data_IF_962715456583
#
_entry.id   IF_962715456583
#
_cell.length_a   1.000
_cell.length_b   1.000
_cell.length_c   1.000
_cell.angle_alpha   90.00
_cell.angle_beta   90.00
_cell.angle_gamma   90.00
#
_symmetry.space_group_name_H-M   'P 1'
#
loop_
_entity.id
_entity.type
_entity.pdbx_description
1 polymer ?
#
# COMPACT_ATOMS: atom_id res chain seq x y z
N UNK A 1 -44.72 -28.58 -9.23
CA UNK A 1 -44.33 -27.37 -9.99
C UNK A 1 -42.85 -26.96 -9.03
N UNK A 2 -42.22 -27.13 -9.93
CA UNK A 2 -41.10 -26.94 -9.65
C UNK A 2 -40.79 -25.35 -10.09
N UNK A 3 -40.27 -24.73 -9.16
CA UNK A 3 -39.78 -23.82 -9.50
C UNK A 3 -38.67 -23.74 -10.07
N UNK A 4 -38.16 -23.00 -11.36
CA UNK A 4 -37.18 -22.97 -12.23
C UNK A 4 -36.48 -21.70 -11.09
N UNK A 5 -35.47 -22.17 -10.30
CA UNK A 5 -34.36 -20.96 -10.14
C UNK A 5 -33.92 -20.13 -11.70
N UNK A 6 -34.16 -19.01 -11.95
CA UNK A 6 -33.81 -18.39 -12.91
C UNK A 6 -32.20 -17.91 -12.26
N UNK A 7 -31.48 -18.53 -13.29
CA UNK A 7 -30.03 -17.92 -12.86
C UNK A 7 -29.59 -16.36 -13.40
N UNK A 8 -29.29 -15.97 -12.80
CA UNK A 8 -29.46 -14.16 -13.06
C UNK A 8 -28.24 -14.32 -14.56
N UNK A 9 -28.36 -13.18 -15.18
CA UNK A 9 -27.67 -13.10 -16.44
C UNK A 9 -26.50 -12.76 -15.95
N UNK A 10 -25.57 -13.30 -16.83
CA UNK A 10 -23.77 -12.79 -16.42
C UNK A 10 -23.77 -11.21 -16.13
N UNK A 11 -23.49 -10.67 -15.10
CA UNK A 11 -23.13 -9.42 -15.01
C UNK A 11 -22.14 -8.89 -15.31
N UNK A 12 -21.83 -7.39 -15.91
CA UNK A 12 -20.50 -7.30 -16.58
C UNK A 12 -18.91 -7.35 -15.22
N UNK A 13 -17.88 -7.57 -15.96
CA UNK A 13 -16.54 -8.70 -15.75
C UNK A 13 -16.36 -8.68 -14.16
N UNK A 14 -15.69 -9.69 -13.67
CA UNK A 14 -15.72 -9.83 -12.36
C UNK A 14 -14.82 -9.14 -11.91
N UNK A 15 -15.35 -8.75 -10.29
CA UNK A 15 -14.93 -7.38 -9.67
C UNK A 15 -13.38 -8.06 -8.86
N UNK A 16 -12.59 -6.84 -8.84
CA UNK A 16 -11.41 -7.53 -7.94
C UNK A 16 -11.84 -7.88 -6.92
N UNK A 17 -11.07 -9.11 -6.66
CA UNK A 17 -11.49 -9.50 -5.34
C UNK A 17 -12.44 -10.69 -4.92
N UNK A 18 -13.33 -10.92 -5.98
CA UNK A 18 -14.54 -11.35 -6.44
C UNK A 18 -14.12 -13.29 -5.74
N UNK A 19 -13.31 -13.66 -6.60
CA UNK A 19 -12.48 -14.70 -6.47
C UNK A 19 -12.62 -15.47 -5.02
N UNK A 20 -11.56 -14.29 -4.40
CA UNK A 20 -11.15 -14.37 -2.87
C UNK A 20 -12.51 -14.92 -2.42
N UNK A 21 -12.87 -14.15 -2.26
CA UNK A 21 -14.82 -14.39 -1.52
C UNK A 21 -15.70 -15.51 -1.77
N UNK A 22 -15.52 -15.84 -3.24
CA UNK A 22 -16.19 -17.39 -3.43
C UNK A 22 -15.19 -18.21 -3.22
N UNK A 23 -14.29 -18.83 -2.88
CA UNK A 23 -12.64 -19.29 -2.43
C UNK A 23 -13.31 -19.01 -1.06
N UNK A 24 -13.52 -18.05 -0.21
CA UNK A 24 -14.16 -18.53 1.47
C UNK A 24 -13.80 -17.43 1.85
N UNK A 25 -12.66 -16.61 1.70
CA UNK A 25 -12.20 -15.60 2.11
C UNK A 25 -13.57 -14.69 2.90
N UNK A 26 -13.10 -14.36 4.41
CA UNK A 26 -14.19 -13.59 5.56
C UNK A 26 -13.85 -11.60 4.86
N UNK A 27 -12.88 -11.87 4.26
CA UNK A 27 -12.91 -10.33 3.77
C UNK A 27 -11.82 -9.89 3.30
N UNK A 28 -11.57 -8.37 2.62
CA UNK A 28 -10.62 -7.95 1.37
C UNK A 28 -9.67 -7.25 2.00
N UNK A 29 -8.45 -7.25 1.67
CA UNK A 29 -7.58 -6.45 1.78
C UNK A 29 -7.32 -5.73 0.38
N UNK A 30 -7.94 -4.38 0.06
CA UNK A 30 -7.34 -3.56 -0.83
C UNK A 30 -6.55 -2.82 -0.79
N UNK A 31 -5.74 -2.85 -1.80
CA UNK A 31 -4.08 -2.46 -1.81
C UNK A 31 -4.29 -1.58 -3.15
N UNK A 32 -4.51 0.09 -2.48
CA UNK A 32 -4.36 1.16 -3.49
C UNK A 32 -3.25 1.09 -3.65
N UNK A 33 -3.07 2.35 -4.49
CA UNK A 33 -2.18 3.49 -5.23
C UNK A 33 -1.49 3.79 -4.28
N UNK A 34 -0.07 4.23 -4.23
CA UNK A 34 1.11 4.65 -3.35
C UNK A 34 0.80 3.35 -1.56
N UNK A 35 0.59 1.87 -2.35
CA UNK A 35 1.11 1.24 -0.99
C UNK A 35 2.38 0.73 -1.01
N UNK A 36 3.04 0.45 -0.25
CA UNK A 36 4.64 -0.31 -0.82
C UNK A 36 5.27 -1.40 -1.21
N UNK A 37 5.82 -1.54 -1.82
CA UNK A 37 6.14 -2.93 -2.79
C UNK A 37 4.69 -2.88 -3.68
N UNK A 38 4.34 -4.12 -4.01
CA UNK A 38 3.42 -4.49 -4.94
C UNK A 38 2.17 -3.70 -4.46
N UNK A 39 1.82 -2.88 -5.31
CA UNK A 39 0.64 -2.16 -5.15
C UNK A 39 -0.37 -1.97 -6.58
N UNK A 40 -1.64 -1.67 -6.24
CA UNK A 40 -2.86 -1.83 -7.16
C UNK A 40 -2.93 0.19 -7.70
N UNK A 41 -2.88 0.35 -9.09
CA UNK A 41 -2.85 1.63 -9.58
C UNK A 41 -3.76 2.38 -9.47
N UNK A 42 -5.17 1.78 -8.88
CA UNK A 42 -6.67 2.91 -8.37
C UNK A 42 -6.36 3.01 -7.46
N UNK A 43 -7.06 4.88 -7.44
CA UNK A 43 -7.11 5.34 -5.95
C UNK A 43 -8.23 4.58 -5.24
N UNK A 44 -7.88 4.53 -3.71
CA UNK A 44 -8.35 4.03 -2.82
C UNK A 44 -9.85 4.88 -2.66
N UNK A 45 -10.31 6.16 -3.17
CA UNK A 45 -12.04 6.54 -3.46
C UNK A 45 -12.27 5.66 -4.43
N UNK A 46 -12.20 5.44 -5.40
CA UNK A 46 -12.73 4.74 -6.30
C UNK A 46 -12.34 3.12 -5.86
N UNK A 47 -11.90 2.72 -5.45
CA UNK A 47 -11.36 1.22 -5.13
C UNK A 47 -11.99 0.62 -4.01
N UNK A 48 -12.59 1.33 -3.14
CA UNK A 48 -13.62 0.83 -1.74
C UNK A 48 -14.59 1.47 -2.71
N UNK A 49 -15.35 2.15 -3.08
CA UNK A 49 -16.42 2.94 -3.53
C UNK A 49 -16.61 1.73 -4.55
N UNK A 50 -16.57 1.37 -5.37
CA UNK A 50 -16.38 0.20 -6.27
C UNK A 50 -16.40 -1.09 -5.52
N UNK A 51 -15.88 -1.41 -4.80
CA UNK A 51 -15.71 -2.94 -3.86
C UNK A 51 -16.97 -2.95 -3.43
N UNK A 52 -17.50 -1.81 -2.28
CA UNK A 52 -18.45 -1.59 -1.42
C UNK A 52 -19.83 -1.83 -2.39
N UNK A 53 -19.73 -1.53 -3.74
CA UNK A 53 -21.00 -1.85 -4.70
C UNK A 53 -21.77 -3.07 -4.34
N UNK A 54 -21.09 -3.96 -3.84
CA UNK A 54 -21.04 -5.73 -4.27
C UNK A 54 -20.58 -6.33 -3.19
N UNK A 55 -20.01 -5.82 -1.89
CA UNK A 55 -19.01 -6.49 -0.69
C UNK A 55 -19.48 -6.00 0.04
N UNK A 56 -20.56 -6.01 0.87
CA UNK A 56 -20.57 -5.74 2.79
C UNK A 56 -19.72 -6.13 3.11
N UNK A 57 -18.77 -7.19 2.88
CA UNK A 57 -17.92 -8.31 4.12
C UNK A 57 -16.75 -6.89 4.79
N UNK A 58 -15.84 -7.40 5.76
CA UNK A 58 -14.97 -7.00 6.01
C UNK A 58 -13.78 -6.41 5.29
N UNK A 59 -13.75 -4.87 4.62
CA UNK A 59 -12.49 -4.21 4.05
C UNK A 59 -11.46 -3.35 5.06
N UNK A 60 -9.78 -4.27 4.80
CA UNK A 60 -8.93 -3.43 5.29
C UNK A 60 -8.93 -2.14 4.04
N UNK A 61 -8.31 -1.40 3.87
CA UNK A 61 -7.47 -0.70 2.92
C UNK A 61 -6.33 -0.24 3.58
N UNK A 62 -5.07 -0.34 2.53
CA UNK A 62 -3.64 -0.44 1.96
C UNK A 62 -3.84 0.50 1.18
N UNK A 63 -2.63 1.67 1.33
CA UNK A 63 -2.06 2.63 0.44
C UNK A 63 -2.14 3.83 1.13
N UNK A 64 -1.01 4.53 1.15
CA UNK A 64 -0.65 5.68 1.39
C UNK A 64 -1.33 6.54 3.12
N UNK A 65 -1.19 5.23 3.87
CA UNK A 65 -1.80 6.05 5.05
C UNK A 65 -0.78 5.41 5.96
N UNK A 66 -0.27 6.76 6.87
CA UNK A 66 0.43 6.79 7.82
C UNK A 66 0.40 8.10 8.62
N UNK A 67 -1.08 8.51 9.40
CA UNK A 67 -1.23 9.45 9.99
C UNK A 67 -2.30 8.99 10.50
N UNK A 68 -3.55 9.38 11.39
CA UNK A 68 -4.51 8.94 12.41
C UNK A 68 -5.87 9.67 11.37
N UNK A 69 -5.40 10.89 10.90
CA UNK A 69 -6.39 11.57 9.95
C UNK A 69 -6.82 10.74 8.71
N UNK A 70 -5.62 10.15 7.75
CA UNK A 70 -5.99 9.15 7.12
C UNK A 70 -6.66 8.10 7.28
N UNK A 71 -6.62 7.43 8.69
CA UNK A 71 -6.95 5.91 9.04
C UNK A 71 -8.70 6.52 9.23
N UNK A 72 -9.14 7.62 9.48
CA UNK A 72 -10.37 8.03 9.57
C UNK A 72 -10.92 8.34 8.14
N UNK A 73 -10.52 9.14 7.20
CA UNK A 73 -10.42 8.79 5.70
C UNK A 73 -10.25 7.81 5.29
N UNK A 74 -10.48 6.65 5.42
CA UNK A 74 -10.46 4.91 4.97
C UNK A 74 -11.83 4.75 5.72
N UNK A 75 -12.15 4.80 6.95
CA UNK A 75 -13.37 4.70 7.42
C UNK A 75 -14.64 5.33 6.22
N UNK A 76 -14.21 6.52 6.09
CA UNK A 76 -14.97 7.62 6.04
C UNK A 76 -15.45 7.18 4.39
N UNK A 77 -14.69 6.33 3.96
CA UNK A 77 -14.61 6.08 2.27
C UNK A 77 -15.52 4.87 2.55
N UNK A 78 -15.67 4.00 3.46
CA UNK A 78 -16.16 2.41 3.62
C UNK A 78 -15.75 1.92 3.74
N UNK A 79 -14.07 1.75 4.51
CA UNK A 79 -13.36 0.75 4.65
C UNK A 79 -13.87 0.65 6.31
N UNK A 80 -13.65 -0.35 7.00
CA UNK A 80 -13.93 -1.01 8.12
C UNK A 80 -12.74 -0.99 8.89
N UNK A 81 -11.20 -0.94 8.05
CA UNK A 81 -9.92 -0.70 8.82
C UNK A 81 -8.65 -0.32 7.82
N UNK A 82 -7.81 0.06 8.42
CA UNK A 82 -6.51 0.71 7.71
C UNK A 82 -5.85 -0.65 8.31
N UNK A 83 -5.38 -1.07 7.11
CA UNK A 83 -3.66 -1.42 6.72
C UNK A 83 -2.55 -0.89 6.36
N UNK A 84 -1.47 -0.66 7.28
CA UNK A 84 -0.31 0.57 7.20
C UNK A 84 0.71 -0.46 7.27
N UNK A 85 1.64 -0.36 6.72
CA UNK A 85 3.27 -1.02 6.25
C UNK A 85 4.20 0.01 6.39
N UNK A 86 4.57 1.03 5.93
CA UNK A 86 5.74 2.10 5.75
C UNK A 86 5.76 2.55 6.72
N UNK A 87 4.78 3.20 7.55
CA UNK A 87 5.08 3.49 8.79
C UNK A 87 5.44 2.66 10.02
N UNK A 88 5.29 1.24 10.19
CA UNK A 88 5.77 0.74 10.99
C UNK A 88 7.35 0.17 10.57
N UNK A 89 7.60 0.23 9.37
CA UNK A 89 9.29 0.08 9.02
C UNK A 89 9.73 1.31 10.02
N UNK A 90 9.78 2.35 10.18
CA UNK A 90 10.25 3.05 11.21
C UNK A 90 9.84 3.19 12.57
N UNK A 91 10.00 2.30 12.99
CA UNK A 91 9.85 2.03 14.21
C UNK A 91 10.82 1.00 15.27
N UNK A 92 10.88 1.01 16.06
CA UNK A 92 11.94 0.59 16.88
C UNK A 92 12.35 -1.65 16.90
N UNK A 93 11.13 -1.57 17.31
CA UNK A 93 10.75 -3.05 17.01
C UNK A 93 11.12 -3.71 15.36
N UNK A 94 10.48 -2.93 14.32
CA UNK A 94 11.11 -2.75 13.01
C UNK A 94 12.81 -3.84 13.00
N UNK A 95 13.05 -5.25 12.35
CA UNK A 95 14.03 -5.65 12.12
C UNK A 95 14.77 -5.04 10.54
N UNK A 96 14.35 -3.87 10.29
CA UNK A 96 14.98 -3.30 9.25
C UNK A 96 16.20 -2.18 9.58
N UNK A 97 16.74 -2.73 8.74
CA UNK A 97 18.55 -1.75 8.52
C UNK A 97 18.44 -0.28 9.10
N UNK A 98 19.03 0.04 9.47
CA UNK A 98 19.24 1.34 10.29
C UNK A 98 18.86 2.67 8.99
N UNK A 99 19.62 2.60 7.99
CA UNK A 99 19.46 3.28 6.64
C UNK A 99 17.98 3.19 6.13
N UNK A 100 17.56 2.33 5.87
CA UNK A 100 15.70 2.55 5.59
C UNK A 100 15.42 2.97 6.28
N UNK A 101 15.48 2.49 7.66
CA UNK A 101 14.32 3.41 8.70
C UNK A 101 14.74 4.75 8.42
N UNK A 102 15.71 5.37 8.45
CA UNK A 102 16.37 6.57 8.01
C UNK A 102 15.52 7.41 6.91
N UNK A 103 15.78 7.00 5.77
CA UNK A 103 14.99 7.04 4.68
C UNK A 103 13.72 7.33 4.33
N UNK A 104 13.04 6.26 5.04
CA UNK A 104 11.89 6.47 5.58
C UNK A 104 11.24 8.25 6.23
N UNK A 105 11.72 7.98 7.36
CA UNK A 105 11.88 9.73 8.07
C UNK A 105 11.78 10.75 7.42
N UNK A 106 13.56 10.64 6.53
CA UNK A 106 13.79 11.81 5.92
C UNK A 106 12.85 11.51 4.10
N UNK A 107 12.56 10.70 4.20
CA UNK A 107 11.72 10.55 2.59
C UNK A 107 10.35 11.41 2.62
N UNK A 108 10.19 11.54 1.50
CA UNK A 108 8.86 12.24 1.01
C UNK A 108 7.61 11.22 -0.44
N UNK A 109 6.88 11.96 -0.55
CA UNK A 109 6.66 10.95 -1.99
C UNK A 109 6.96 11.18 -2.87
N UNK A 110 7.80 11.96 -3.17
CA UNK A 110 8.51 12.08 -4.63
C UNK A 110 9.59 11.34 -4.28
N UNK A 111 10.35 10.88 -3.04
CA UNK A 111 11.63 9.93 -3.33
C UNK A 111 10.70 8.29 -3.42
N UNK A 112 9.72 7.85 -3.78
CA UNK A 112 8.81 6.88 -4.10
C UNK A 112 8.64 6.75 -5.77
N UNK A 113 9.52 5.89 -6.10
CA UNK A 113 9.88 5.04 -7.23
C UNK A 113 8.44 3.67 -7.84
N UNK A 114 7.37 3.97 -8.51
CA UNK A 114 6.87 3.05 -9.17
C UNK A 114 7.35 2.62 -10.48
N UNK A 115 7.54 1.13 -10.05
CA UNK A 115 8.34 0.28 -11.65
C UNK A 115 7.61 -1.00 -11.24
N UNK A 116 7.94 -1.70 -12.33
CA UNK A 116 7.95 -3.13 -11.97
C UNK A 116 9.63 -3.93 -12.57
N UNK A 117 10.62 -3.02 -13.19
CA UNK A 117 11.95 -3.57 -12.90
C UNK A 117 12.35 -4.59 -11.98
N UNK A 118 12.00 -4.10 -10.76
CA UNK A 118 12.65 -5.48 -9.47
C UNK A 118 12.11 -6.88 -9.39
N UNK A 119 10.68 -7.09 -9.88
CA UNK A 119 10.04 -7.89 -9.55
C UNK A 119 9.33 -8.58 -11.18
N UNK A 120 8.69 -7.69 -12.28
CA UNK A 120 7.67 -7.79 -12.61
C UNK A 120 6.48 -7.54 -12.95
N UNK A 121 6.27 -6.96 -11.41
CA UNK A 121 5.42 -6.63 -10.75
C UNK A 121 5.14 -5.44 -10.45
N UNK A 122 4.80 -4.63 -10.60
CA UNK A 122 4.64 -2.65 -10.12
C UNK A 122 4.22 -2.60 -8.94
N UNK A 123 5.55 -1.76 -8.22
CA UNK A 123 5.42 -1.72 -6.93
C UNK A 123 6.17 -0.25 -6.99
N UNK A 124 5.46 0.01 -5.51
CA UNK A 124 6.71 1.09 -4.66
C UNK A 124 8.04 0.95 -4.24
N UNK A 125 8.88 2.21 -4.96
CA UNK A 125 10.35 1.28 -3.59
C UNK A 125 10.74 2.84 -3.65
N UNK A 126 11.66 3.13 -2.27
CA UNK A 126 12.27 4.65 -2.54
C UNK A 126 13.69 4.30 -3.18
N UNK A 127 13.60 5.46 -3.95
CA UNK A 127 14.72 6.28 -4.62
C UNK A 127 15.97 6.30 -4.14
N UNK A 128 16.23 6.42 -2.37
CA UNK A 128 17.28 5.95 -1.68
C UNK A 128 17.77 4.71 -2.12
N UNK A 129 17.44 3.78 -2.10
CA UNK A 129 17.72 2.09 -2.51
C UNK A 129 18.08 2.36 -3.32
N UNK A 130 17.56 2.75 -4.41
CA UNK A 130 17.67 2.78 -6.12
C UNK A 130 18.96 3.57 -6.38
N UNK A 131 19.02 4.25 -5.57
CA UNK A 131 20.59 5.58 -5.77
C UNK A 131 21.93 4.27 -5.32
N UNK A 132 21.82 4.08 -3.89
CA UNK A 132 22.49 3.06 -3.43
C UNK A 132 22.81 1.91 -4.21
N UNK A 133 21.79 1.52 -5.37
CA UNK A 133 21.95 0.35 -5.86
C UNK A 133 22.73 0.74 -7.04
N UNK A 134 22.67 1.56 -7.25
CA UNK A 134 23.65 2.52 -8.50
C UNK A 134 22.67 2.60 -10.02
N UNK A 135 21.81 2.74 -9.77
CA UNK A 135 20.54 3.26 -10.65
C UNK A 135 20.10 4.54 -10.28
N UNK A 136 19.70 5.05 -11.18
CA UNK A 136 18.44 6.25 -11.66
C UNK A 136 17.20 6.66 -11.64
N UNK A 137 16.60 6.58 -10.45
CA UNK A 137 15.13 6.88 -10.02
C UNK A 137 14.30 7.59 -11.12
N UNK A 138 14.73 8.27 -11.70
CA UNK A 138 14.10 9.20 -12.72
C UNK A 138 14.18 8.23 -14.06
N UNK A 139 15.06 7.31 -14.03
CA UNK A 139 14.90 6.93 -15.39
C UNK A 139 15.40 5.36 -15.51
N UNK A 140 14.54 5.01 -14.52
CA UNK A 140 14.05 3.31 -14.47
C UNK A 140 13.63 2.96 -16.01
N UNK A 141 14.39 1.30 -16.28
CA UNK A 141 13.63 0.62 -17.48
C UNK A 141 12.98 -0.05 -17.09
N UNK A 142 11.80 -0.65 -18.20
CA UNK A 142 10.34 -1.15 -17.89
C UNK A 142 11.32 -2.87 -17.90
N UNK A 143 10.69 -3.73 -16.50
CA UNK A 143 10.94 -4.91 -17.49
C UNK A 143 10.34 -5.62 -18.66
N UNK A 144 11.61 -6.23 -19.43
CA UNK A 144 11.22 -6.98 -20.07
C UNK A 144 11.05 -8.35 -20.53
N UNK A 145 10.48 -9.77 -20.58
CA UNK A 145 9.86 -10.91 -19.66
C UNK A 145 11.33 -11.69 -20.41
N UNK A 146 12.03 -11.11 -20.91
CA UNK A 146 13.50 -11.76 -21.79
C UNK A 146 14.36 -11.30 -19.84
N UNK A 147 14.20 -10.36 -19.82
CA UNK A 147 15.59 -9.58 -18.72
C UNK A 147 15.02 -10.27 -17.02
N UNK A 148 13.90 -11.20 -17.03
CA UNK A 148 13.77 -11.81 -15.86
C UNK A 148 14.86 -12.72 -15.08
N UNK A 149 15.97 -12.57 -15.22
CA UNK A 149 17.21 -12.92 -14.18
C UNK A 149 17.00 -12.36 -12.67
N UNK A 150 17.24 -13.92 -11.61
CA UNK A 150 17.00 -13.53 -10.95
C UNK A 150 18.11 -13.14 -10.13
N UNK A 151 19.57 -13.25 -10.56
CA UNK A 151 20.48 -12.43 -10.84
C UNK A 151 20.72 -11.37 -12.00
N UNK A 152 20.84 -9.99 -11.74
CA UNK A 152 21.57 -8.53 -11.90
C UNK A 152 21.97 -9.04 -13.48
N UNK A 153 21.79 -7.95 -14.36
CA UNK A 153 22.20 -7.80 -15.46
C UNK A 153 23.61 -8.61 -15.37
N UNK A 154 23.95 -9.37 -16.83
CA UNK A 154 25.70 -9.92 -17.05
C UNK A 154 26.74 -8.23 -17.21
N UNK A 155 27.32 -8.46 -16.36
CA UNK A 155 28.43 -7.01 -16.07
C UNK A 155 28.29 -6.52 -14.55
N UNK A 156 26.82 -6.10 -14.47
CA UNK A 156 25.95 -5.18 -13.30
C UNK A 156 26.09 -5.83 -12.41
N UNK A 157 25.35 -4.73 -11.12
CA UNK A 157 25.61 -5.63 -9.81
C UNK A 157 24.62 -5.91 -9.30
N UNK A 158 24.93 -7.24 -9.17
CA UNK A 158 23.75 -8.18 -8.86
C UNK A 158 22.62 -7.91 -7.73
N UNK A 159 21.98 -6.60 -7.78
CA UNK A 159 20.62 -6.23 -6.88
C UNK A 159 19.75 -6.76 -6.96
N UNK A 160 20.24 -7.02 -5.66
CA UNK A 160 19.08 -9.08 -5.16
C UNK A 160 17.83 -8.20 -4.71
N UNK A 161 16.43 -7.88 -5.08
CA UNK A 161 15.23 -7.16 -4.98
C UNK A 161 14.82 -7.79 -3.45
N UNK A 162 14.15 -6.71 -2.94
CA UNK A 162 14.33 -6.59 -1.00
C UNK A 162 15.44 -6.64 -0.57
N UNK A 163 15.99 -7.50 -0.59
CA UNK A 163 17.73 -6.87 -0.33
C UNK A 163 18.67 -5.67 0.07
N UNK A 164 18.88 -5.09 -1.30
CA UNK A 164 19.28 -4.07 -1.67
C UNK A 164 17.91 -3.00 -2.39
N UNK A 165 16.84 -3.26 -2.74
CA UNK A 165 15.76 -2.06 -2.94
C UNK A 165 14.99 -2.49 -2.01
N UNK A 166 14.25 -1.63 -1.61
CA UNK A 166 13.50 -0.97 -0.30
C UNK A 166 12.24 -1.05 -0.89
N UNK A 167 10.83 -1.70 -0.63
CA UNK A 167 9.29 -1.14 -0.70
C UNK A 167 8.87 -0.09 0.25
N UNK A 168 8.30 0.77 -0.07
CA UNK A 168 7.61 2.15 0.43
C UNK A 168 6.88 2.38 -0.29
N UNK A 169 5.97 2.52 0.90
CA UNK A 169 4.40 3.95 0.11
C UNK A 169 4.38 4.96 0.53
N UNK A 170 3.52 5.98 -0.37
CA UNK A 170 4.14 7.64 -0.68
C UNK A 170 3.66 8.35 0.76
N UNK A 171 2.91 7.29 1.37
CA UNK A 171 2.42 8.38 3.27
C UNK A 171 3.63 8.37 4.22
N UNK A 172 4.69 8.24 3.18
CA UNK A 172 5.70 8.84 4.51
C UNK A 172 6.35 10.12 4.62
N UNK A 173 5.67 10.88 3.65
CA UNK A 173 6.06 12.23 4.11
C UNK A 173 5.75 13.20 5.80
N UNK A 174 5.30 12.80 6.40
CA UNK A 174 4.31 13.00 7.68
C UNK A 174 5.15 11.92 9.04
N UNK A 175 5.98 11.08 8.17
CA UNK A 175 6.81 10.89 9.48
C UNK A 175 8.07 11.03 9.33
N UNK A 176 8.73 11.44 11.07
CA UNK A 176 10.07 12.23 10.90
C UNK A 176 10.86 11.97 12.51
N UNK A 177 10.49 10.38 12.67
CA UNK A 177 11.01 9.94 14.26
C UNK A 177 10.90 8.56 14.18
N UNK A 178 11.70 7.79 14.91
CA UNK A 178 11.51 6.02 14.85
C UNK A 178 11.17 5.76 16.34
N UNK A 179 9.41 5.74 16.70
CA UNK A 179 9.55 5.70 18.06
C UNK A 179 9.12 4.48 18.28
N UNK A 180 8.80 3.92 19.13
CA UNK A 180 8.28 2.17 19.45
C UNK A 180 7.28 1.79 19.04
N UNK A 181 6.64 1.16 18.42
CA UNK A 181 5.17 0.75 17.45
C UNK A 181 3.87 1.00 18.63
N UNK A 182 4.40 0.92 20.06
CA UNK A 182 2.80 1.22 20.87
C UNK A 182 2.70 2.82 20.68
N UNK A 183 3.84 3.36 20.71
CA UNK A 183 3.50 5.00 20.95
C UNK A 183 3.24 5.50 19.39
N UNK A 184 3.63 4.68 18.14
CA UNK A 184 3.20 4.78 16.91
C UNK A 184 1.80 4.30 16.81
N UNK A 185 1.25 3.88 17.91
CA UNK A 185 -0.43 3.36 17.66
C UNK A 185 -0.78 4.53 18.22
N UNK A 186 -0.37 4.65 19.55
CA UNK A 186 -1.08 5.66 20.39
C UNK A 186 -1.23 6.84 19.75
N UNK A 187 -0.07 7.21 19.29
CA UNK A 187 0.17 8.93 18.04
C UNK A 187 -1.30 8.46 16.96
N UNK A 188 -1.80 7.64 16.31
CA UNK A 188 -2.45 7.14 15.29
C UNK A 188 -3.74 7.49 16.08
N UNK A 189 -3.74 7.21 17.36
CA UNK A 189 -5.16 7.21 17.58
C UNK A 189 -5.24 8.34 18.21
N UNK A 190 -4.64 8.95 19.05
CA UNK A 190 -5.13 10.41 19.26
C UNK A 190 -5.58 11.39 17.98
N UNK A 191 -4.46 11.46 16.93
CA UNK A 191 -4.32 12.26 14.98
C UNK A 191 -5.75 11.45 14.96
N UNK A 192 -6.24 10.52 15.23
CA UNK A 192 -7.78 10.12 14.52
C UNK A 192 -8.63 10.60 15.28
N UNK A 193 -9.01 10.46 16.72
CA UNK A 193 -9.50 11.45 17.59
C UNK A 193 -9.87 12.68 17.17
N UNK A 194 -8.55 13.20 16.81
CA UNK A 194 -8.23 14.92 17.01
C UNK A 194 -8.74 15.61 15.48
N UNK A 195 -8.89 14.60 14.47
CA UNK A 195 -9.39 14.39 13.03
C UNK A 195 -11.35 14.22 13.07
N UNK A 196 -11.29 13.56 13.92
CA UNK A 196 -13.00 12.85 13.91
C UNK A 196 -13.64 14.47 14.56
N UNK A 197 -12.91 15.13 16.05
CA UNK A 197 -13.52 16.12 16.49
C UNK A 197 -13.39 17.64 15.50
N UNK A 198 -12.28 17.43 14.82
CA UNK A 198 -12.34 18.22 13.47
C UNK A 198 -13.75 18.20 12.71
N UNK A 199 -13.70 17.22 12.27
CA UNK A 199 -14.99 17.35 11.58
C UNK A 199 -16.26 17.32 11.97
N UNK A 200 -16.57 16.57 13.00
CA UNK A 200 -17.72 17.18 13.82
C UNK A 200 -18.17 18.67 14.15
N UNK A 201 -17.29 19.45 14.27
CA UNK A 201 -17.47 20.75 14.07
C UNK A 201 -18.19 21.68 13.17
N UNK A 202 -17.94 20.69 12.26
CA UNK A 202 -18.02 21.19 10.47
C UNK A 202 -19.71 20.65 10.78
N UNK A 203 -19.81 19.84 10.83
CA UNK A 203 -21.67 19.52 10.62
C UNK A 203 -22.34 19.67 11.59
N UNK A 204 -22.12 19.98 12.79
CA UNK A 204 -22.63 20.64 13.71
C UNK A 204 -23.04 22.82 13.65
#
# INVERSE_FOLDING_TARGET
MSGERQHPAKTKGAHPGSEAIEKGADGLVLVATGAGGHAGRQSPFALVQETRAWFDGPIALSGSIAHGSSILAAEAMGADFAYIGSAFIATQEAHAQPEYKKAVIEGSAEDIVYTDFFTGVWGNYLGPSIVAAGMDPQNMPSAHPSDMDFGGPEGGPKVKAWKDVWGCGQGIGVLHDIPSAGELIQRFADQYLAAQQRLGRRVA
#
